data_IF_755625361227
#
_entry.id   IF_755625361227
#
_cell.length_a   1.000
_cell.length_b   1.000
_cell.length_c   1.000
_cell.angle_alpha   90.00
_cell.angle_beta   90.00
_cell.angle_gamma   90.00
#
_symmetry.space_group_name_H-M   'P 1'
#
loop_
_entity.id
_entity.type
_entity.pdbx_description
1 polymer ?
#
# COMPACT_ATOMS: atom_id res chain seq x y z
N UNK A 1 1.36 -18.90 5.17
CA UNK A 1 0.28 -18.37 5.11
C UNK A 1 0.63 -16.40 4.96
N UNK A 2 0.65 -16.02 4.43
CA UNK A 2 1.09 -14.60 4.93
C UNK A 2 -0.15 -13.39 4.63
N UNK A 3 -0.21 -13.79 6.33
CA UNK A 3 -1.28 -12.80 6.59
C UNK A 3 -0.93 -11.29 6.49
N UNK A 4 0.07 -10.91 6.69
CA UNK A 4 0.60 -9.34 6.71
C UNK A 4 0.72 -9.14 5.59
N UNK A 5 0.43 -10.00 4.20
CA UNK A 5 0.85 -9.11 3.15
C UNK A 5 -0.65 -8.84 3.07
N UNK A 6 -1.23 -9.59 3.02
CA UNK A 6 -2.70 -9.40 2.85
C UNK A 6 -3.45 -8.43 3.98
N UNK A 7 -2.89 -8.35 5.22
CA UNK A 7 -2.95 -6.84 5.91
C UNK A 7 -2.96 -5.54 5.11
N UNK A 8 -1.24 -5.63 4.41
CA UNK A 8 -0.97 -4.29 3.87
C UNK A 8 -1.64 -4.05 2.39
N UNK A 9 -2.25 -5.17 1.98
CA UNK A 9 -2.91 -5.16 0.74
C UNK A 9 -3.81 -4.44 0.66
N UNK A 10 -4.74 -4.62 1.97
CA UNK A 10 -6.40 -4.21 2.06
C UNK A 10 -6.28 -2.91 2.53
N UNK A 11 -5.26 -2.42 3.27
CA UNK A 11 -4.92 -1.15 4.05
C UNK A 11 -4.68 -0.27 2.91
N UNK A 12 -4.00 -0.64 1.90
CA UNK A 12 -3.55 0.11 0.79
C UNK A 12 -4.65 0.60 -0.32
N UNK A 13 -5.39 -0.73 -0.04
CA UNK A 13 -6.47 -0.16 -1.40
C UNK A 13 -7.15 0.98 -0.61
N UNK A 14 -7.51 0.50 0.84
CA UNK A 14 -8.50 1.24 1.20
C UNK A 14 -8.15 2.94 1.50
N UNK A 15 -7.00 2.91 1.80
CA UNK A 15 -6.20 4.15 1.97
C UNK A 15 -6.51 5.17 0.32
N UNK A 16 -5.75 4.42 -0.48
CA UNK A 16 -5.47 4.88 -2.03
C UNK A 16 -7.38 5.10 -2.57
N UNK A 17 -7.68 4.70 -2.10
CA UNK A 17 -9.24 4.74 -2.63
C UNK A 17 -9.97 6.02 -1.89
N UNK A 18 -9.90 6.02 -0.40
CA UNK A 18 -10.41 7.32 0.19
C UNK A 18 -9.74 8.79 0.09
N UNK A 19 -8.20 8.76 -0.57
CA UNK A 19 -7.90 10.15 -0.74
C UNK A 19 -8.08 9.95 -2.58
N UNK A 20 -8.94 9.23 -3.22
CA UNK A 20 -9.10 9.12 -4.76
C UNK A 20 -8.07 8.97 -5.63
N UNK A 21 -7.07 8.06 -5.21
CA UNK A 21 -5.70 8.34 -6.22
C UNK A 21 -5.89 6.81 -6.91
N UNK A 22 -5.29 6.91 -8.05
CA UNK A 22 -5.63 5.55 -8.63
C UNK A 22 -4.07 4.87 -8.48
N UNK A 23 -3.88 3.54 -9.14
CA UNK A 23 -2.85 2.90 -8.36
C UNK A 23 -1.24 3.37 -9.88
N UNK A 24 -2.14 4.24 -10.39
CA UNK A 24 -0.86 4.74 -11.54
C UNK A 24 -0.44 6.04 -10.60
N UNK A 25 -1.39 6.87 -10.34
CA UNK A 25 -0.78 8.03 -9.24
C UNK A 25 0.47 7.71 -8.51
N UNK A 26 -0.35 6.52 -7.64
CA UNK A 26 0.59 5.92 -6.68
C UNK A 26 1.71 5.43 -7.21
N UNK A 27 1.69 4.81 -8.14
CA UNK A 27 2.80 4.23 -8.63
C UNK A 27 4.02 5.37 -9.44
N UNK A 28 3.78 6.79 -9.71
CA UNK A 28 4.25 7.70 -10.03
C UNK A 28 4.80 8.44 -8.76
N UNK A 29 4.41 8.47 -7.75
CA UNK A 29 4.73 8.94 -6.34
C UNK A 29 5.88 8.49 -6.16
N UNK A 30 5.88 6.76 -6.48
CA UNK A 30 6.70 6.18 -5.50
C UNK A 30 7.68 5.43 -6.85
N UNK A 31 7.82 6.48 -8.06
CA UNK A 31 8.65 5.66 -9.00
C UNK A 31 8.75 4.18 -9.43
N UNK A 32 6.94 3.72 -9.07
CA UNK A 32 7.11 2.36 -9.66
C UNK A 32 5.96 2.30 -10.64
N UNK A 33 5.52 1.54 -11.46
CA UNK A 33 4.72 1.40 -12.31
C UNK A 33 3.43 1.13 -11.18
N UNK A 34 2.64 1.50 -12.29
CA UNK A 34 0.48 0.88 -11.63
C UNK A 34 0.69 -0.45 -11.50
N UNK A 35 1.18 -1.58 -12.40
CA UNK A 35 1.67 -3.15 -12.65
C UNK A 35 2.01 -2.95 -10.91
N UNK A 36 3.22 -2.43 -10.79
CA UNK A 36 3.58 -3.02 -9.14
C UNK A 36 2.75 -2.89 -7.96
N UNK A 37 2.26 -1.39 -8.19
CA UNK A 37 0.81 -1.36 -7.54
C UNK A 37 -0.29 -2.18 -7.04
N UNK A 38 -0.28 -2.63 -8.30
CA UNK A 38 -1.61 -3.56 -8.61
C UNK A 38 -1.07 -4.66 -7.89
N UNK A 39 -0.18 -5.72 -7.70
CA UNK A 39 1.04 -6.85 -7.52
C UNK A 39 0.27 -6.71 -6.26
N UNK A 40 0.66 -5.56 -5.43
CA UNK A 40 1.17 -5.69 -3.80
C UNK A 40 -0.51 -4.99 -3.33
N UNK A 41 -1.73 -4.66 -4.41
CA UNK A 41 -2.82 -4.89 -4.03
C UNK A 41 -3.34 -5.61 -4.32
N UNK A 42 -2.72 -7.23 -5.03
CA UNK A 42 -3.55 -8.11 -4.83
C UNK A 42 -2.79 -9.45 -4.06
N UNK A 43 -1.56 -8.85 -3.00
CA UNK A 43 -0.95 -9.70 -2.38
C UNK A 43 -0.14 -10.43 -3.15
N UNK A 44 0.59 -10.68 -3.96
CA UNK A 44 1.75 -11.27 -4.72
C UNK A 44 2.63 -10.73 -4.36
N UNK A 45 2.80 -9.45 -4.04
CA UNK A 45 4.43 -9.10 -3.76
C UNK A 45 4.23 -7.91 -2.80
N UNK A 46 5.09 -7.77 -2.01
CA UNK A 46 5.20 -6.58 -1.41
C UNK A 46 6.21 -5.47 -1.49
N UNK A 47 6.38 -4.24 -1.28
CA UNK A 47 7.32 -3.30 -1.58
C UNK A 47 8.38 -3.32 -0.47
N UNK A 48 9.47 -3.02 -0.94
CA UNK A 48 10.63 -3.64 0.28
C UNK A 48 10.03 -2.20 1.51
N UNK A 49 10.98 -2.14 2.76
CA UNK A 49 10.55 -1.21 3.33
C UNK A 49 10.79 0.08 3.33
N UNK A 50 11.85 0.31 2.08
CA UNK A 50 11.88 1.87 2.15
C UNK A 50 10.32 2.39 1.41
N UNK A 51 10.29 1.65 0.73
CA UNK A 51 8.94 2.11 -0.35
C UNK A 51 7.48 2.26 0.53
N UNK A 52 7.78 1.01 1.82
CA UNK A 52 6.69 1.27 2.17
C UNK A 52 6.91 2.26 3.76
N UNK A 53 7.33 2.55 4.02
CA UNK A 53 7.69 3.93 4.36
C UNK A 53 7.65 5.34 3.34
N UNK A 54 7.75 5.37 2.21
CA UNK A 54 7.45 6.42 1.42
C UNK A 54 5.82 6.36 1.63
N UNK A 55 5.34 5.11 1.43
CA UNK A 55 3.58 4.97 1.30
C UNK A 55 2.64 5.40 2.55
N UNK A 56 3.60 5.35 3.99
CA UNK A 56 3.07 5.74 4.96
C UNK A 56 2.98 7.28 4.86
N UNK A 57 4.07 7.40 4.66
CA UNK A 57 4.25 9.22 4.32
C UNK A 57 3.38 10.14 3.57
N UNK A 58 3.46 9.10 2.22
CA UNK A 58 2.12 9.75 1.17
C UNK A 58 0.98 9.73 1.63
N UNK A 59 0.32 8.86 2.73
CA UNK A 59 -1.03 8.57 3.28
C UNK A 59 -1.12 9.55 4.50
N UNK A 60 -0.04 9.65 5.18
CA UNK A 60 -0.11 10.30 6.31
C UNK A 60 -0.35 9.57 7.56
N UNK A 61 0.03 8.21 7.54
CA UNK A 61 0.06 7.35 8.66
C UNK A 61 1.45 6.93 8.77
N UNK A 62 1.45 6.07 9.67
CA UNK A 62 2.59 5.02 10.54
C UNK A 62 2.75 4.00 9.44
N UNK A 63 3.52 3.39 9.58
CA UNK A 63 4.18 2.27 9.30
C UNK A 63 3.42 1.01 9.66
N UNK A 64 3.20 1.25 11.09
CA UNK A 64 2.40 0.07 12.02
C UNK A 64 0.81 0.48 11.51
N UNK A 65 0.63 1.53 10.70
CA UNK A 65 -0.97 0.99 10.73
C UNK A 65 -1.16 0.80 9.34
N UNK A 66 0.09 0.81 8.69
CA UNK A 66 -0.19 0.11 7.04
C UNK A 66 -0.17 -1.59 7.14
N UNK A 67 0.66 -1.57 8.53
CA UNK A 67 0.63 -3.27 8.83
C UNK A 67 -0.21 -3.86 10.02
N UNK A 68 -1.57 -3.31 10.17
CA UNK A 68 -2.24 -3.64 11.47
C UNK A 68 -3.82 -3.30 10.77
N UNK A 69 -4.74 -4.61 10.96
CA UNK A 69 -5.59 -5.16 10.36
C UNK A 69 -6.61 -3.67 10.94
N UNK A 70 -7.09 -3.68 9.79
CA UNK A 70 -8.51 -2.31 9.65
C UNK A 70 -9.79 -2.72 9.46
N UNK A 71 -10.44 -3.50 10.76
CA UNK A 71 -11.45 -4.28 10.36
C UNK A 71 -12.15 -4.13 12.01
N UNK A 72 -12.17 -3.06 12.30
CA UNK A 72 -13.09 -2.10 13.52
C UNK A 72 -14.06 -1.27 12.77
#
# INVERSE_FOLDING_TARGET
MDELKLIFASNLIKLRNEVGMTQAELGEKLNYSDKSVSKWERAESVPDIYVVKQIADIFGVTVDRLLTPNDL
#
